data_IF_301486801199
#
_entry.id   IF_301486801199
#
_cell.length_a   1.000
_cell.length_b   1.000
_cell.length_c   1.000
_cell.angle_alpha   90.00
_cell.angle_beta   90.00
_cell.angle_gamma   90.00
#
_symmetry.space_group_name_H-M   'P 1'
#
loop_
_entity.id
_entity.type
_entity.pdbx_description
1 polymer ?
#
# COMPACT_ATOMS: atom_id res chain seq x y z
N UNK A 1 -8.26 -7.09 -10.42
CA UNK A 1 -8.51 -6.36 -9.13
C UNK A 1 -8.63 -6.85 -7.64
N UNK A 2 -8.23 -6.77 -6.69
CA UNK A 2 -8.31 -7.57 -5.49
C UNK A 2 -8.84 -6.92 -4.61
N UNK A 3 -9.79 -7.94 -3.95
CA UNK A 3 -10.30 -7.31 -2.67
C UNK A 3 -9.87 -7.37 -1.40
N UNK A 4 -9.36 -6.74 0.10
CA UNK A 4 -9.26 -6.76 0.93
C UNK A 4 -10.70 -6.75 2.24
N UNK A 5 -11.14 -7.84 3.02
CA UNK A 5 -11.77 -8.23 3.87
C UNK A 5 -11.33 -8.10 5.54
N UNK A 6 -11.96 -7.84 5.98
CA UNK A 6 -12.01 -8.24 7.22
C UNK A 6 -12.28 -9.09 8.20
N UNK A 7 -11.70 -10.12 8.59
CA UNK A 7 -11.49 -11.49 9.01
C UNK A 7 -12.70 -11.55 9.76
N UNK A 8 -13.13 -10.88 10.94
CA UNK A 8 -14.15 -10.92 11.67
C UNK A 8 -15.70 -10.38 11.04
N UNK A 9 -16.00 -9.77 10.78
CA UNK A 9 -16.97 -8.55 10.00
C UNK A 9 -17.05 -9.32 8.66
N UNK A 10 -16.36 -9.83 7.80
CA UNK A 10 -16.42 -10.03 6.35
C UNK A 10 -16.58 -8.72 5.70
N UNK A 11 -16.70 -7.77 5.89
CA UNK A 11 -16.82 -5.91 5.93
C UNK A 11 -15.78 -5.88 4.66
N UNK A 12 -16.01 -5.19 3.89
CA UNK A 12 -14.76 -5.14 2.27
C UNK A 12 -14.43 -3.93 3.26
N UNK A 13 -12.78 -4.00 3.29
CA UNK A 13 -12.17 -2.81 3.99
C UNK A 13 -11.09 -2.47 2.69
N UNK A 14 -10.61 -2.88 1.64
CA UNK A 14 -9.83 -2.63 0.80
C UNK A 14 -10.00 -2.81 -0.60
N UNK A 15 -9.85 -2.19 -1.25
CA UNK A 15 -9.65 -2.87 -3.09
C UNK A 15 -8.82 -2.36 -3.79
N UNK A 16 -7.51 -3.45 -4.04
CA UNK A 16 -6.49 -2.70 -5.46
C UNK A 16 -6.98 -2.88 -6.80
N UNK A 17 -6.54 -1.67 -7.60
CA UNK A 17 -5.93 -2.20 -9.17
C UNK A 17 -4.47 -2.27 -9.30
N UNK A 18 -4.24 -3.23 -10.29
CA UNK A 18 -2.95 -3.43 -10.11
C UNK A 18 -2.79 -3.27 -11.99
N UNK A 19 -1.67 -2.91 -12.28
CA UNK A 19 -1.12 -2.81 -13.66
C UNK A 19 -0.82 -4.02 -14.22
N UNK A 20 -0.34 -3.56 -15.79
CA UNK A 20 0.33 -5.02 -15.92
C UNK A 20 1.85 -5.67 -15.52
N UNK A 21 1.49 -6.80 -15.00
CA UNK A 21 2.59 -7.58 -14.03
C UNK A 21 2.05 -7.83 -13.07
N UNK A 22 2.50 -8.95 -11.94
CA UNK A 22 2.63 -9.33 -10.59
C UNK A 22 2.60 -8.15 -9.58
N UNK A 23 3.68 -7.78 -8.77
CA UNK A 23 3.31 -5.99 -8.31
C UNK A 23 3.95 -5.25 -8.35
N UNK A 24 2.48 -4.34 -9.02
CA UNK A 24 2.31 -3.14 -10.53
C UNK A 24 0.69 -2.48 -9.89
N UNK A 25 1.03 -2.51 -8.23
CA UNK A 25 -0.11 -1.69 -7.61
C UNK A 25 -0.52 -0.02 -7.87
N UNK A 26 -1.70 0.22 -8.61
CA UNK A 26 -1.68 2.10 -8.94
C UNK A 26 -2.95 2.28 -8.20
N UNK A 27 -3.60 1.73 -7.84
CA UNK A 27 -4.89 2.54 -7.36
C UNK A 27 -4.90 1.58 -5.83
N UNK A 28 -5.40 2.39 -4.96
CA UNK A 28 -6.10 1.48 -3.45
C UNK A 28 -7.39 2.28 -3.44
N UNK A 29 -8.32 1.55 -3.25
CA UNK A 29 -9.66 1.92 -2.37
C UNK A 29 -9.86 1.32 -0.74
N UNK A 30 -9.91 2.42 -0.01
CA UNK A 30 -10.03 2.19 1.46
C UNK A 30 -11.37 2.45 2.22
N UNK A 31 -12.54 1.42 2.78
CA UNK A 31 -13.63 1.76 2.50
C UNK A 31 -13.70 1.59 3.76
N UNK A 32 -14.59 2.92 4.61
CA UNK A 32 -15.18 2.82 5.96
C UNK A 32 -16.91 2.31 6.17
N UNK A 33 -17.04 2.03 4.85
CA UNK A 33 -18.94 1.47 4.44
C UNK A 33 -18.85 0.73 3.39
N UNK A 34 -20.03 -0.03 2.97
CA UNK A 34 -20.17 -0.49 1.49
C UNK A 34 -20.14 0.52 0.41
N UNK A 35 -20.32 1.45 0.38
CA UNK A 35 -20.75 2.61 -0.28
C UNK A 35 -19.84 3.89 0.03
N UNK A 36 -18.62 4.05 1.13
CA UNK A 36 -18.21 4.69 1.22
C UNK A 36 -16.46 4.61 1.44
N UNK A 37 -15.79 5.46 0.88
CA UNK A 37 -14.58 4.67 0.85
C UNK A 37 -13.46 5.83 -0.03
N UNK A 38 -12.22 5.92 0.56
CA UNK A 38 -11.49 7.10 -0.21
C UNK A 38 -10.19 6.68 -1.01
N UNK A 39 -9.80 7.10 -2.63
CA UNK A 39 -8.83 6.83 -3.17
C UNK A 39 -7.87 7.33 -3.34
N UNK A 40 -6.46 6.79 -3.36
CA UNK A 40 -5.65 7.07 -3.25
C UNK A 40 -4.49 6.37 -4.62
N UNK A 41 -3.91 6.87 -5.16
CA UNK A 41 -2.60 6.51 -6.07
C UNK A 41 -1.35 5.92 -5.83
N UNK A 42 -0.91 5.40 -5.90
CA UNK A 42 0.78 4.80 -5.83
C UNK A 42 1.60 5.37 -7.06
N UNK A 43 2.58 5.97 -6.25
CA UNK A 43 3.91 6.75 -7.16
C UNK A 43 4.62 5.94 -6.97
N UNK A 44 4.92 5.51 -8.53
CA UNK A 44 6.29 4.01 -8.06
C UNK A 44 7.85 5.09 -8.81
N UNK A 45 9.13 4.40 -8.01
CA UNK A 45 9.83 4.47 -9.32
C UNK A 45 10.19 3.54 -10.32
N UNK A 46 11.35 3.44 -10.75
CA UNK A 46 11.75 2.39 -11.82
C UNK A 46 11.98 1.01 -11.71
N UNK A 47 11.59 0.79 -10.49
CA UNK A 47 11.74 -0.68 -9.94
C UNK A 47 10.38 -1.25 -9.49
N UNK A 48 9.09 -0.07 -9.52
CA UNK A 48 8.10 -1.07 -9.20
C UNK A 48 8.38 -0.78 -7.62
N UNK A 49 8.83 0.03 -6.45
CA UNK A 49 8.84 0.78 -5.39
C UNK A 49 8.04 1.94 -5.16
N UNK A 50 6.95 1.84 -4.25
CA UNK A 50 6.40 2.70 -4.22
C UNK A 50 6.98 3.51 -3.36
N UNK A 51 7.53 4.88 -3.44
CA UNK A 51 7.71 5.89 -3.14
C UNK A 51 6.95 7.12 -2.41
N UNK A 52 5.52 7.11 -3.02
CA UNK A 52 4.72 7.94 -2.49
C UNK A 52 3.16 7.57 -2.86
N UNK A 53 2.39 8.34 -2.23
CA UNK A 53 0.89 8.08 -2.04
C UNK A 53 -0.13 9.42 -2.65
N UNK A 54 -0.69 9.60 -3.44
CA UNK A 54 -1.50 10.79 -3.41
C UNK A 54 -3.03 10.74 -3.24
N UNK A 55 -4.04 11.10 -3.39
CA UNK A 55 -5.39 12.10 -3.35
C UNK A 55 -5.26 12.08 -4.95
N UNK A 56 -6.86 12.53 -5.14
CA UNK A 56 -7.66 12.54 -6.51
C UNK A 56 -7.01 14.06 -7.02
N UNK A 57 -7.02 14.62 -6.53
CA UNK A 57 -6.18 16.10 -6.84
C UNK A 57 -4.81 16.07 -6.70
N UNK A 58 -3.62 15.05 -6.99
CA UNK A 58 -2.69 14.84 -7.30
C UNK A 58 -1.94 15.38 -5.71
N UNK A 59 -2.40 16.18 -4.74
CA UNK A 59 -1.96 16.11 -3.04
C UNK A 59 -1.37 14.69 -2.67
N UNK A 60 0.03 14.89 -2.17
CA UNK A 60 1.12 14.18 -0.86
C UNK A 60 0.10 13.39 -0.05
N UNK A 61 -0.11 12.67 0.37
CA UNK A 61 -0.72 11.95 1.22
C UNK A 61 0.45 11.48 2.20
N UNK A 62 1.82 10.38 1.21
CA UNK A 62 2.51 10.09 2.15
C UNK A 62 3.71 10.17 1.18
N UNK A 63 4.99 9.78 1.84
CA UNK A 63 6.57 9.29 0.94
C UNK A 63 6.74 8.72 1.87
N UNK A 64 7.05 7.74 1.04
CA UNK A 64 8.30 6.51 1.17
C UNK A 64 9.14 6.93 1.07
N UNK A 65 10.30 6.08 1.90
CA UNK A 65 11.53 6.06 1.58
C UNK A 65 12.06 4.52 1.58
N UNK A 66 13.54 4.04 0.86
CA UNK A 66 14.23 3.13 1.53
C UNK A 66 15.41 3.11 1.23
N UNK A 67 16.07 2.17 2.01
CA UNK A 67 17.51 2.26 2.38
C UNK A 67 18.39 1.94 0.74
N UNK A 68 19.86 2.02 0.78
CA UNK A 68 20.32 1.55 -0.66
C UNK A 68 19.98 0.25 -0.76
N UNK A 69 20.00 -1.20 0.16
CA UNK A 69 19.32 -2.18 0.30
C UNK A 69 17.94 -2.48 -0.18
N UNK A 70 16.70 -1.72 -0.02
CA UNK A 70 15.52 -1.60 -0.29
C UNK A 70 14.71 -2.08 0.95
N UNK A 71 15.76 -1.26 2.56
CA UNK A 71 14.79 -1.97 3.38
C UNK A 71 13.91 -0.43 3.56
N UNK A 72 12.48 -0.63 3.99
CA UNK A 72 11.74 0.60 4.33
C UNK A 72 12.05 1.42 5.13
N UNK A 73 11.78 2.49 5.46
CA UNK A 73 11.40 3.41 6.56
C UNK A 73 10.63 3.26 7.22
N UNK A 74 10.98 4.06 8.75
CA UNK A 74 9.72 3.37 9.84
C UNK A 74 8.41 4.13 9.46
N UNK A 75 8.61 5.16 9.14
CA UNK A 75 7.95 6.27 8.52
C UNK A 75 6.70 5.67 6.99
N UNK A 76 7.34 4.73 6.55
CA UNK A 76 6.84 4.27 5.21
C UNK A 76 5.21 4.05 5.70
N UNK A 77 4.58 3.94 4.92
CA UNK A 77 3.04 3.59 5.11
C UNK A 77 2.61 3.13 3.64
N UNK A 78 1.36 2.52 4.21
CA UNK A 78 0.97 1.63 2.60
C UNK A 78 1.40 -0.37 2.90
N UNK A 79 0.61 -0.61 1.62
CA UNK A 79 0.39 -2.26 2.39
C UNK A 79 1.30 -2.45 1.06
N UNK A 80 1.74 -2.24 0.13
CA UNK A 80 2.83 -2.39 -1.01
C UNK A 80 3.93 -1.14 -0.74
N UNK A 81 4.91 -1.31 -0.75
CA UNK A 81 6.39 -1.09 -0.62
C UNK A 81 7.74 -1.66 -1.56
N UNK A 82 8.61 -1.94 -1.23
CA UNK A 82 9.09 -1.67 -2.10
C UNK A 82 9.08 -2.97 -2.99
N UNK A 83 9.58 -3.03 -4.54
CA UNK A 83 9.21 -3.46 -5.44
C UNK A 83 7.83 -3.96 -5.81
N UNK A 84 6.85 -3.21 -5.09
CA UNK A 84 5.70 -3.34 -5.22
C UNK A 84 4.67 -4.80 -4.24
N UNK A 85 6.04 -4.33 -3.70
CA UNK A 85 5.25 -6.52 -2.60
C UNK A 85 4.56 -5.74 -2.05
N UNK A 86 4.15 -6.30 -1.09
CA UNK A 86 3.20 -6.78 -0.01
C UNK A 86 4.79 -6.91 1.54
N UNK A 87 4.23 -5.59 1.60
CA UNK A 87 4.93 -5.55 3.56
C UNK A 87 4.32 -6.41 4.58
N UNK A 88 4.91 -7.68 4.97
CA UNK A 88 4.33 -8.00 5.72
C UNK A 88 5.60 -7.53 7.21
N UNK A 89 4.91 -6.94 8.16
CA UNK A 89 5.20 -6.35 8.91
C UNK A 89 5.84 -7.71 10.00
N UNK A 90 7.02 -7.79 10.02
CA UNK A 90 7.77 -8.19 11.07
C UNK A 90 7.50 -8.00 12.36
N UNK A 91 6.63 -8.53 13.69
CA UNK A 91 6.77 -7.89 14.84
C UNK A 91 7.70 -8.53 15.55
N UNK A 92 8.86 -8.02 15.15
CA UNK A 92 10.16 -8.41 15.92
C UNK A 92 10.04 -8.53 17.33
N UNK A 93 9.19 -9.63 18.17
CA UNK A 93 9.44 -9.76 19.76
C UNK A 93 10.66 -10.48 19.78
N UNK A 94 12.08 -10.17 20.01
CA UNK A 94 13.20 -10.61 20.12
C UNK A 94 13.13 -11.08 21.50
N UNK A 95 12.53 -12.22 22.15
CA UNK A 95 12.40 -12.85 23.36
C UNK A 95 14.05 -12.14 23.69
N UNK A 96 14.10 -12.09 24.91
CA UNK A 96 15.80 -12.13 25.86
C UNK A 96 15.19 -13.51 26.31
#
# INVERSE_FOLDING_TARGET
MIAEYDDNTNALKARYVHGPGVDAPIVQYDYSAPSSFTRSWYITDQKGSITGRTNAAGTSLSVNSYSLYGQPDAANVGRFQNTGQINTEVSSTRLL
#
